data_IF_403111724043
#
_entry.id   IF_403111724043
#
_cell.length_a   1.000
_cell.length_b   1.000
_cell.length_c   1.000
_cell.angle_alpha   90.00
_cell.angle_beta   90.00
_cell.angle_gamma   90.00
#
_symmetry.space_group_name_H-M   'P 1'
#
loop_
_entity.id
_entity.type
_entity.pdbx_description
1 polymer ?
#
# COMPACT_ATOMS: atom_id res chain seq x y z
N UNK A 1 61.65 -11.82 -57.09
CA UNK A 1 61.08 -13.58 -57.20
C UNK A 1 60.37 -13.32 -56.24
N UNK A 2 59.01 -13.76 -55.84
CA UNK A 2 57.68 -13.37 -56.73
C UNK A 2 56.74 -12.75 -56.06
N UNK A 3 55.93 -11.64 -56.77
CA UNK A 3 54.53 -10.95 -55.83
C UNK A 3 53.58 -12.28 -55.94
N UNK A 4 53.04 -12.55 -55.24
CA UNK A 4 51.11 -12.36 -55.25
C UNK A 4 50.45 -12.14 -54.24
N UNK A 5 49.86 -11.37 -53.86
CA UNK A 5 48.51 -10.54 -54.05
C UNK A 5 47.12 -11.13 -53.07
N UNK A 6 46.51 -10.13 -52.41
CA UNK A 6 45.16 -10.16 -52.54
C UNK A 6 44.32 -10.80 -50.38
N UNK A 7 44.41 -9.69 -49.84
CA UNK A 7 43.04 -9.40 -49.49
C UNK A 7 43.18 -9.05 -47.90
N UNK A 8 42.52 -7.35 -47.81
CA UNK A 8 42.08 -7.13 -46.96
C UNK A 8 40.25 -7.03 -46.56
N UNK A 9 39.80 -6.82 -45.29
CA UNK A 9 38.77 -5.50 -45.10
C UNK A 9 38.84 -4.41 -44.01
N UNK A 10 38.74 -3.37 -44.22
CA UNK A 10 37.90 -2.33 -44.12
C UNK A 10 37.88 -2.44 -42.39
N UNK A 11 38.18 -1.46 -41.95
CA UNK A 11 37.22 -0.56 -40.61
C UNK A 11 36.87 0.64 -40.92
N UNK A 12 35.15 0.68 -40.36
CA UNK A 12 34.52 1.73 -39.94
C UNK A 12 33.14 1.32 -39.72
N UNK A 13 32.43 2.11 -39.27
CA UNK A 13 32.78 3.11 -37.70
C UNK A 13 30.93 2.59 -36.67
N UNK A 14 31.11 3.28 -35.50
CA UNK A 14 30.34 3.64 -34.66
C UNK A 14 29.00 4.23 -35.32
N UNK A 15 28.18 3.47 -34.31
CA UNK A 15 26.34 3.87 -34.83
C UNK A 15 26.05 3.78 -32.82
N UNK A 16 25.41 4.88 -32.54
CA UNK A 16 25.02 5.67 -31.52
C UNK A 16 23.52 4.52 -31.44
N UNK A 17 22.82 4.51 -30.29
CA UNK A 17 21.28 3.87 -30.06
C UNK A 17 20.62 4.64 -30.79
N UNK A 18 19.82 4.36 -31.92
CA UNK A 18 18.12 4.69 -31.84
C UNK A 18 17.32 4.52 -31.13
N UNK A 19 17.12 5.87 -31.07
CA UNK A 19 15.08 5.92 -30.55
C UNK A 19 14.34 5.23 -30.88
N UNK A 20 13.85 4.62 -29.77
CA UNK A 20 12.57 3.94 -30.60
C UNK A 20 11.35 4.92 -30.26
N UNK A 21 11.22 5.70 -31.06
CA UNK A 21 9.59 6.63 -31.44
C UNK A 21 9.54 5.84 -32.55
N UNK A 22 8.46 4.55 -32.61
CA UNK A 22 7.39 4.58 -33.89
C UNK A 22 6.87 2.99 -33.17
N UNK A 23 5.79 3.10 -32.59
CA UNK A 23 5.06 2.02 -32.24
C UNK A 23 3.86 2.36 -31.75
N UNK A 24 2.49 2.83 -32.69
CA UNK A 24 1.63 3.08 -32.29
C UNK A 24 1.02 4.22 -33.08
N UNK A 25 0.53 3.79 -34.48
CA UNK A 25 0.08 4.64 -35.46
C UNK A 25 -1.32 3.25 -35.92
N UNK A 26 -2.39 3.51 -35.03
CA UNK A 26 -3.62 3.26 -35.36
C UNK A 26 -4.70 2.79 -34.28
N UNK A 27 -5.86 3.72 -34.20
CA UNK A 27 -6.73 3.81 -33.22
C UNK A 27 -7.67 4.91 -33.18
N UNK A 28 -7.91 5.53 -34.43
CA UNK A 28 -8.87 6.84 -34.36
C UNK A 28 -10.50 6.33 -34.94
N UNK A 29 -11.32 5.83 -34.44
CA UNK A 29 -12.60 6.15 -34.85
C UNK A 29 -13.33 6.18 -33.71
N UNK A 30 -14.30 7.66 -33.95
CA UNK A 30 -15.13 8.16 -32.84
C UNK A 30 -16.53 6.96 -33.40
N UNK A 31 -17.63 7.06 -32.14
CA UNK A 31 -18.80 7.04 -32.27
C UNK A 31 -19.43 8.55 -31.99
N UNK A 32 -20.37 9.09 -33.11
CA UNK A 32 -21.39 9.93 -32.45
C UNK A 32 -22.55 9.84 -31.93
N UNK A 33 -22.82 11.04 -31.23
CA UNK A 33 -24.11 11.18 -30.48
C UNK A 33 -25.24 11.10 -31.64
N UNK A 34 -26.50 10.79 -31.61
CA UNK A 34 -27.89 10.65 -30.34
C UNK A 34 -29.04 10.53 -30.83
N UNK A 35 -29.92 10.02 -30.30
CA UNK A 35 -31.07 10.54 -29.79
C UNK A 35 -31.46 9.35 -29.32
N UNK A 36 -32.55 10.01 -28.56
CA UNK A 36 -34.22 9.89 -27.80
C UNK A 36 -35.12 10.42 -27.83
N UNK A 37 -36.48 10.55 -27.30
CA UNK A 37 -37.47 9.08 -26.63
C UNK A 37 -38.30 8.60 -27.11
N UNK A 38 -38.95 7.86 -26.24
CA UNK A 38 -40.36 7.31 -26.13
C UNK A 38 -40.94 6.82 -25.02
N UNK A 39 -41.93 7.30 -24.72
CA UNK A 39 -42.32 7.33 -23.59
C UNK A 39 -44.07 6.64 -23.43
N UNK A 40 -43.85 5.75 -22.66
CA UNK A 40 -45.41 5.37 -22.47
C UNK A 40 -45.79 5.14 -20.80
N UNK A 41 -46.55 5.84 -20.37
CA UNK A 41 -46.72 5.53 -18.79
C UNK A 41 -48.45 4.61 -19.19
N UNK A 42 -48.39 3.37 -18.14
CA UNK A 42 -49.74 2.69 -17.60
C UNK A 42 -49.66 1.34 -17.34
N UNK A 43 -49.69 1.57 -16.12
CA UNK A 43 -50.27 0.78 -15.43
C UNK A 43 -50.17 0.29 -13.82
N UNK A 44 -51.46 0.96 -13.06
CA UNK A 44 -51.29 -0.08 -11.40
C UNK A 44 -52.33 -1.50 -11.85
N UNK A 45 -51.76 -1.89 -10.51
CA UNK A 45 -52.83 -2.81 -9.86
C UNK A 45 -51.91 -3.91 -8.86
N UNK A 46 -52.08 -3.90 -7.69
CA UNK A 46 -51.99 -5.20 -6.23
C UNK A 46 -52.74 -7.17 -7.20
N UNK A 47 -51.76 -7.79 -6.66
CA UNK A 47 -52.22 -8.97 -5.72
C UNK A 47 -50.92 -9.35 -5.03
N UNK A 48 -51.90 -10.02 -4.15
CA UNK A 48 -50.94 -10.13 -2.87
C UNK A 48 -50.10 -11.84 -2.90
N UNK A 49 -49.64 -11.99 -1.68
CA UNK A 49 -48.96 -13.16 -1.39
C UNK A 49 -49.20 -14.11 -1.53
N UNK A 50 -48.16 -15.03 -2.30
CA UNK A 50 -47.78 -16.54 -2.36
C UNK A 50 -46.55 -16.90 -3.47
N UNK A 51 -45.71 -17.21 -3.44
CA UNK A 51 -44.80 -18.04 -3.87
C UNK A 51 -43.21 -18.19 -3.48
N UNK A 52 -43.75 -18.46 -2.09
CA UNK A 52 -42.05 -19.33 -1.50
C UNK A 52 -42.99 -20.52 -0.83
N UNK A 53 -43.07 -21.60 -2.38
CA UNK A 53 -43.51 -23.07 -2.53
C UNK A 53 -43.05 -23.84 -3.17
N UNK A 54 -42.55 -23.96 -3.65
CA UNK A 54 -41.82 -24.84 -5.11
C UNK A 54 -40.24 -24.82 -5.42
N UNK A 55 -39.52 -25.38 -5.37
CA UNK A 55 -39.18 -27.16 -5.39
C UNK A 55 -38.10 -27.42 -4.33
N UNK A 56 -38.32 -28.92 -3.66
CA UNK A 56 -38.24 -29.97 -3.27
C UNK A 56 -38.65 -30.84 -3.53
N UNK A 57 -38.63 -31.60 -4.00
CA UNK A 57 -38.15 -33.10 -3.83
C UNK A 57 -38.06 -34.09 -5.39
N UNK A 58 -36.97 -34.56 -5.64
CA UNK A 58 -36.53 -36.00 -5.42
C UNK A 58 -35.17 -36.42 -6.02
N UNK A 59 -34.46 -37.22 -5.23
CA UNK A 59 -35.06 -37.94 -4.19
C UNK A 59 -33.65 -38.48 -3.80
N UNK A 60 -33.22 -39.51 -2.86
CA UNK A 60 -32.01 -40.23 -2.32
C UNK A 60 -31.27 -40.11 -1.34
N UNK A 61 -31.95 -40.32 0.02
CA UNK A 61 -31.70 -40.85 1.33
C UNK A 61 -30.79 -41.97 1.53
N UNK A 62 -29.60 -41.26 2.45
CA UNK A 62 -29.43 -42.35 3.21
C UNK A 62 -28.95 -41.69 5.05
N UNK A 63 -30.05 -41.27 6.16
CA UNK A 63 -29.62 -40.73 7.66
C UNK A 63 -29.61 -41.87 8.26
N UNK A 64 -28.32 -41.76 9.14
CA UNK A 64 -27.50 -42.48 10.32
C UNK A 64 -26.26 -41.33 10.83
N UNK A 65 -26.43 -40.66 11.99
CA UNK A 65 -26.66 -41.10 13.11
C UNK A 65 -26.45 -39.52 13.68
N UNK A 66 -27.38 -39.19 14.59
CA UNK A 66 -27.09 -37.83 15.77
C UNK A 66 -27.89 -37.66 16.40
N UNK A 67 -28.05 -38.59 17.64
CA UNK A 67 -28.50 -38.26 19.02
C UNK A 67 -27.95 -39.36 19.91
N UNK A 68 -27.10 -38.68 20.64
CA UNK A 68 -26.24 -39.61 21.20
C UNK A 68 -25.45 -38.39 22.67
N UNK A 69 -26.07 -38.32 23.66
CA UNK A 69 -25.28 -37.70 24.61
C UNK A 69 -25.69 -36.40 25.14
N UNK A 70 -27.19 -36.75 25.48
CA UNK A 70 -27.56 -35.61 27.28
C UNK A 70 -28.30 -36.16 27.68
N UNK A 71 -28.41 -37.52 28.79
CA UNK A 71 -28.71 -37.40 30.49
C UNK A 71 -28.10 -38.93 30.99
N UNK A 72 -28.23 -38.38 32.19
CA UNK A 72 -27.97 -39.50 33.72
C UNK A 72 -26.65 -39.28 33.77
N UNK A 73 -26.63 -38.52 34.79
CA UNK A 73 -27.08 -39.30 36.28
C UNK A 73 -27.23 -38.23 37.48
N UNK A 74 -28.41 -38.13 37.86
CA UNK A 74 -28.61 -37.66 39.19
C UNK A 74 -28.80 -38.79 40.29
N UNK A 75 -28.90 -38.26 41.34
CA UNK A 75 -29.29 -38.84 43.35
C UNK A 75 -27.64 -39.28 43.45
N UNK A 76 -28.02 -38.29 45.51
CA UNK A 76 -28.98 -37.79 46.15
C UNK A 76 -27.78 -37.63 47.07
N UNK A 77 -27.36 -36.86 48.50
CA UNK A 77 -28.71 -36.63 49.65
C UNK A 77 -28.21 -35.23 49.98
N UNK A 78 -29.14 -34.48 50.48
CA UNK A 78 -29.58 -33.51 51.59
C UNK A 78 -28.58 -32.85 52.43
N UNK A 79 -28.73 -31.66 53.18
CA UNK A 79 -29.38 -30.83 54.08
C UNK A 79 -27.87 -30.08 54.79
N UNK A 80 -28.59 -28.64 55.22
CA UNK A 80 -28.24 -27.82 56.77
C UNK A 80 -26.84 -26.87 56.48
N UNK A 81 -27.42 -25.71 56.08
CA UNK A 81 -27.15 -24.74 56.94
C UNK A 81 -25.34 -24.14 57.25
N UNK A 82 -25.10 -22.84 57.01
CA UNK A 82 -24.80 -21.95 57.87
C UNK A 82 -22.83 -22.27 58.39
N UNK A 83 -22.76 -20.78 58.16
CA UNK A 83 -21.57 -19.70 58.77
C UNK A 83 -20.30 -20.40 57.96
N UNK A 84 -19.40 -19.89 57.33
CA UNK A 84 -18.11 -19.02 57.86
C UNK A 84 -16.72 -19.80 56.99
N UNK A 85 -15.99 -18.48 57.12
CA UNK A 85 -14.76 -19.03 56.83
C UNK A 85 -14.09 -19.18 55.17
N UNK A 86 -13.29 -18.07 54.85
CA UNK A 86 -12.40 -18.43 53.78
C UNK A 86 -11.49 -19.29 53.56
N UNK A 87 -10.60 -19.36 53.16
CA UNK A 87 -9.40 -18.96 52.30
C UNK A 87 -9.12 -18.55 50.77
N UNK A 88 -8.26 -17.43 51.01
CA UNK A 88 -7.66 -16.98 49.71
C UNK A 88 -6.83 -17.69 49.00
N UNK A 89 -6.72 -17.92 47.82
CA UNK A 89 -5.85 -18.52 47.04
C UNK A 89 -5.52 -17.45 45.83
N UNK A 90 -4.90 -16.62 45.51
CA UNK A 90 -4.30 -15.99 44.66
C UNK A 90 -4.25 -16.79 42.98
N UNK A 91 -4.55 -16.01 42.37
CA UNK A 91 -4.04 -16.45 40.84
C UNK A 91 -4.18 -15.28 39.82
N UNK A 92 -3.07 -15.18 39.93
CA UNK A 92 -1.87 -13.79 38.96
C UNK A 92 -2.54 -14.04 37.61
N UNK A 93 -3.59 -12.96 37.36
CA UNK A 93 -3.96 -12.86 35.84
C UNK A 93 -2.61 -11.93 35.16
N UNK A 94 -2.09 -12.37 34.32
CA UNK A 94 -1.01 -11.61 33.47
C UNK A 94 -1.85 -11.21 32.32
N UNK A 95 -2.07 -10.03 32.67
CA UNK A 95 -3.18 -8.93 31.25
C UNK A 95 -1.60 -8.88 30.41
N UNK A 96 -1.66 -9.53 29.18
CA UNK A 96 -0.81 -9.62 28.17
C UNK A 96 -1.77 -8.45 27.04
N UNK A 97 -1.55 -6.86 27.68
CA UNK A 97 -1.74 -5.75 26.77
C UNK A 97 -0.94 -5.18 25.90
N UNK A 98 -0.03 -5.49 25.14
CA UNK A 98 0.65 -4.59 24.32
C UNK A 98 0.44 -4.95 23.12
N UNK A 99 -0.90 -4.06 22.85
CA UNK A 99 -1.16 -2.63 21.16
C UNK A 99 -0.31 -1.96 20.94
N UNK A 100 0.67 -2.49 20.41
CA UNK A 100 1.68 -1.00 19.75
C UNK A 100 0.89 -0.22 18.88
N UNK A 101 0.16 0.82 19.27
CA UNK A 101 0.25 2.33 18.60
C UNK A 101 1.74 2.62 18.09
N UNK A 102 1.70 3.27 17.16
CA UNK A 102 2.89 3.43 16.92
C UNK A 102 3.02 5.03 17.77
N UNK A 103 4.25 5.22 18.67
CA UNK A 103 4.65 5.66 19.17
C UNK A 103 4.83 6.54 18.35
N UNK A 104 3.96 7.91 18.55
CA UNK A 104 4.24 9.29 18.11
C UNK A 104 5.26 10.26 19.03
N UNK A 105 6.16 9.41 18.44
CA UNK A 105 7.63 10.44 18.69
C UNK A 105 7.00 12.08 18.17
N UNK A 106 7.34 13.17 19.31
CA UNK A 106 7.57 14.09 18.86
C UNK A 106 8.38 14.71 17.69
N UNK A 107 8.10 14.29 16.48
CA UNK A 107 9.03 14.76 15.80
C UNK A 107 9.19 16.30 15.02
N UNK A 108 8.64 16.96 15.49
CA UNK A 108 8.75 18.68 15.51
C UNK A 108 10.24 18.61 15.69
N UNK A 109 11.07 18.29 17.06
CA UNK A 109 12.31 18.40 17.62
C UNK A 109 13.24 17.77 16.74
N UNK A 110 13.71 17.57 15.48
CA UNK A 110 14.64 17.01 14.59
C UNK A 110 14.69 18.79 14.30
N UNK A 111 16.06 18.87 14.35
CA UNK A 111 16.39 20.51 13.50
C UNK A 111 16.01 20.48 12.46
N UNK A 112 16.25 19.48 11.43
CA UNK A 112 15.85 18.98 9.90
C UNK A 112 14.43 19.29 9.70
N UNK A 113 13.75 18.98 10.57
CA UNK A 113 12.25 19.05 9.90
C UNK A 113 11.49 20.81 10.29
N UNK A 114 12.28 21.67 10.75
CA UNK A 114 11.89 22.87 11.04
C UNK A 114 12.48 23.75 9.80
N UNK A 115 13.35 23.50 9.46
CA UNK A 115 14.12 23.95 8.05
C UNK A 115 12.69 23.82 6.69
N UNK A 116 12.17 22.33 6.65
CA UNK A 116 11.15 21.76 5.98
C UNK A 116 9.97 23.05 6.01
N UNK A 117 9.71 22.99 7.81
CA UNK A 117 8.41 23.64 7.76
C UNK A 117 8.72 25.47 7.07
N UNK A 118 9.49 25.60 7.43
CA UNK A 118 9.90 27.05 6.85
C UNK A 118 9.64 26.90 5.71
N UNK A 119 10.20 26.10 4.96
CA UNK A 119 10.54 26.13 2.93
C UNK A 119 9.24 25.86 2.41
N UNK A 120 8.14 25.52 3.21
CA UNK A 120 6.57 25.34 3.09
C UNK A 120 5.97 26.37 3.53
N UNK A 121 6.39 27.21 4.62
CA UNK A 121 5.58 28.32 5.18
C UNK A 121 4.95 27.96 6.11
N UNK A 122 5.30 26.99 6.83
CA UNK A 122 3.52 26.54 7.71
C UNK A 122 4.46 26.34 9.14
N UNK A 123 3.71 26.56 9.61
CA UNK A 123 3.58 26.75 11.21
C UNK A 123 2.41 25.50 11.28
N UNK A 124 2.21 24.78 11.99
CA UNK A 124 1.04 23.95 13.07
C UNK A 124 0.27 24.16 13.57
N UNK A 125 0.37 25.09 14.42
CA UNK A 125 -0.35 25.44 15.13
C UNK A 125 -1.06 26.94 14.49
N UNK A 126 -0.46 27.96 14.05
CA UNK A 126 -1.47 28.50 12.97
C UNK A 126 -1.87 28.47 11.93
N UNK A 127 -1.54 27.41 11.18
CA UNK A 127 -2.59 26.57 10.27
C UNK A 127 -3.77 25.58 11.09
N UNK A 128 -3.67 25.06 12.41
CA UNK A 128 -4.80 24.64 12.66
C UNK A 128 -5.14 25.96 12.91
N UNK A 129 -5.00 26.75 14.08
CA UNK A 129 -5.96 28.44 14.34
C UNK A 129 -6.49 28.90 12.95
N UNK A 130 -6.00 28.71 11.69
CA UNK A 130 -6.77 29.57 10.67
C UNK A 130 -7.58 28.32 10.26
N UNK A 131 -8.11 27.59 10.57
CA UNK A 131 -9.20 26.21 10.02
C UNK A 131 -10.58 26.36 10.40
N UNK A 132 -11.54 26.47 9.93
CA UNK A 132 -12.69 26.94 10.29
C UNK A 132 -13.14 25.30 11.03
N UNK A 133 -14.06 25.37 12.05
CA UNK A 133 -14.08 24.43 12.93
C UNK A 133 -14.73 22.88 12.34
N UNK A 134 -15.30 23.20 11.44
CA UNK A 134 -15.78 21.57 10.70
C UNK A 134 -14.15 21.30 9.72
N UNK A 135 -13.75 21.94 9.61
CA UNK A 135 -12.05 21.75 8.51
C UNK A 135 -11.63 21.03 9.62
N UNK A 136 -11.32 21.51 11.09
CA UNK A 136 -10.29 20.93 12.20
C UNK A 136 -11.19 19.57 12.57
N UNK A 137 -12.65 19.48 12.83
CA UNK A 137 -13.10 18.35 12.86
C UNK A 137 -12.56 16.96 11.68
N UNK A 138 -12.79 17.62 10.49
CA UNK A 138 -12.55 16.81 9.33
C UNK A 138 -11.06 16.19 9.65
N UNK A 139 -10.18 17.12 9.70
CA UNK A 139 -8.82 16.75 9.70
C UNK A 139 -7.77 16.70 10.74
N UNK A 140 -8.66 16.03 11.37
CA UNK A 140 -8.61 15.68 13.15
C UNK A 140 -7.49 14.53 13.08
N UNK A 141 -6.98 13.80 11.88
CA UNK A 141 -6.78 12.51 11.68
C UNK A 141 -4.92 12.68 10.82
N UNK A 142 -5.40 13.75 9.92
CA UNK A 142 -4.56 14.10 9.52
C UNK A 142 -3.38 15.23 10.49
N UNK A 143 -4.11 15.96 11.29
CA UNK A 143 -3.38 16.94 11.92
C UNK A 143 -2.49 16.38 13.33
N UNK A 144 -2.80 15.00 13.72
CA UNK A 144 -2.89 13.99 14.47
C UNK A 144 -1.46 13.08 14.52
N UNK A 145 -1.64 12.40 12.49
CA UNK A 145 -1.03 10.97 12.59
C UNK A 145 -0.01 11.39 10.99
N UNK A 146 -0.24 12.40 10.63
CA UNK A 146 0.63 12.88 9.34
C UNK A 146 2.12 13.02 10.16
N UNK A 147 3.34 12.71 9.39
CA UNK A 147 4.12 13.61 9.92
C UNK A 147 4.41 14.95 9.36
N UNK A 148 5.30 15.54 9.93
CA UNK A 148 5.36 17.06 10.27
C UNK A 148 6.01 17.61 8.44
N UNK A 149 6.61 16.88 8.25
CA UNK A 149 7.45 17.09 6.72
C UNK A 149 6.46 17.09 5.68
N UNK A 150 5.66 15.73 5.75
CA UNK A 150 3.86 16.03 4.95
C UNK A 150 3.25 16.57 4.86
N UNK A 151 3.11 17.05 6.37
CA UNK A 151 1.72 17.81 6.87
C UNK A 151 2.19 19.79 6.25
N UNK A 152 3.58 19.71 6.50
CA UNK A 152 3.75 21.07 5.77
C UNK A 152 3.86 21.26 4.23
N UNK A 153 4.06 19.89 3.60
CA UNK A 153 4.41 19.91 2.37
C UNK A 153 2.56 19.66 1.59
N UNK A 154 1.57 19.62 2.02
CA UNK A 154 0.32 18.99 1.97
C UNK A 154 -0.35 19.88 2.43
N UNK A 155 -0.70 20.92 3.39
CA UNK A 155 -1.75 21.80 4.32
C UNK A 155 -2.50 22.17 3.44
N UNK A 156 -1.88 22.79 2.52
CA UNK A 156 -2.87 23.56 1.42
C UNK A 156 -3.85 22.29 0.66
N UNK A 157 -3.25 21.45 0.57
CA UNK A 157 -4.22 20.48 -0.30
C UNK A 157 -5.13 19.66 0.76
N UNK A 158 -5.00 19.22 2.18
CA UNK A 158 -5.37 19.16 2.91
C UNK A 158 -7.38 19.89 2.97
N UNK A 159 -7.02 21.20 2.40
CA UNK A 159 -8.26 22.16 2.81
C UNK A 159 -8.96 22.42 1.70
N UNK A 160 -8.73 21.74 0.19
CA UNK A 160 -9.40 21.67 -0.30
C UNK A 160 -10.53 20.80 -0.96
N UNK A 161 -11.61 21.80 -1.54
CA UNK A 161 -12.97 21.05 -1.45
C UNK A 161 -13.29 19.58 -1.65
N UNK A 162 -12.34 18.86 -2.99
CA UNK A 162 -12.29 17.82 -2.84
C UNK A 162 -11.83 16.54 -1.44
N UNK A 163 -11.18 17.03 -0.78
CA UNK A 163 -10.17 16.18 0.16
C UNK A 163 -11.57 16.69 1.25
N UNK A 164 -12.08 17.56 1.64
CA UNK A 164 -12.89 17.59 2.23
C UNK A 164 -13.98 16.52 2.33
N UNK A 165 -14.29 16.74 0.94
CA UNK A 165 -15.98 15.67 0.30
C UNK A 165 -15.01 14.60 0.73
N UNK A 166 -13.98 13.86 0.55
CA UNK A 166 -13.54 12.50 0.91
C UNK A 166 -13.44 12.37 2.26
N UNK A 167 -13.41 13.48 3.26
CA UNK A 167 -13.42 13.20 4.26
C UNK A 167 -14.99 13.01 4.95
N UNK A 168 -15.58 13.77 4.73
CA UNK A 168 -17.16 13.27 5.10
C UNK A 168 -17.55 12.15 4.39
N UNK A 169 -16.82 11.59 3.91
CA UNK A 169 -17.39 9.87 2.88
C UNK A 169 -16.69 9.16 4.08
N UNK A 170 -15.51 9.32 3.90
CA UNK A 170 -15.44 8.41 5.73
C UNK A 170 -15.76 8.65 6.65
N UNK A 171 -16.36 9.31 7.35
CA UNK A 171 -16.71 9.77 8.12
C UNK A 171 -18.33 9.15 8.14
N UNK A 172 -19.16 8.95 6.94
CA UNK A 172 -20.02 8.54 6.46
C UNK A 172 -19.92 6.93 6.57
N UNK A 173 -18.65 6.16 6.40
CA UNK A 173 -18.41 4.78 6.55
C UNK A 173 -18.56 4.64 8.09
N UNK A 174 -18.77 5.42 9.19
CA UNK A 174 -19.04 5.13 10.71
C UNK A 174 -19.82 3.94 10.72
N UNK A 175 -19.48 3.03 11.41
CA UNK A 175 -20.15 1.54 11.53
C UNK A 175 -19.67 0.35 10.91
N UNK A 176 -18.97 0.49 9.76
CA UNK A 176 -18.31 -0.21 8.71
C UNK A 176 -16.94 -0.36 9.30
N UNK A 177 -16.04 -1.16 9.15
CA UNK A 177 -15.03 -2.09 8.86
C UNK A 177 -14.10 -1.63 7.93
N UNK A 178 -13.51 -0.49 8.07
CA UNK A 178 -12.49 -0.54 7.36
C UNK A 178 -11.27 -0.33 7.32
N UNK A 179 -10.49 -0.45 6.71
CA UNK A 179 -9.06 -0.87 6.92
C UNK A 179 -8.09 -0.19 6.04
N UNK A 180 -6.68 0.82 6.30
CA UNK A 180 -6.52 0.32 7.84
C UNK A 180 -7.17 1.09 8.80
N UNK A 181 -7.04 0.50 9.95
CA UNK A 181 -7.35 1.18 11.33
C UNK A 181 -7.04 2.50 10.82
N UNK A 182 -8.17 3.61 11.43
CA UNK A 182 -7.68 5.43 11.21
C UNK A 182 -6.10 5.71 11.52
N UNK A 183 -5.60 5.37 12.51
CA UNK A 183 -4.08 5.80 12.84
C UNK A 183 -3.15 4.95 12.18
N UNK A 184 -3.14 4.23 11.43
CA UNK A 184 -2.38 3.71 10.28
C UNK A 184 -2.85 4.49 8.78
N UNK A 185 -3.75 4.59 9.02
CA UNK A 185 -3.94 5.13 7.73
C UNK A 185 -2.53 6.39 6.72
N UNK A 186 -1.94 7.01 7.93
CA UNK A 186 -0.79 8.11 7.11
C UNK A 186 0.64 7.76 7.65
N UNK A 187 0.45 6.02 8.04
CA UNK A 187 1.68 5.13 7.99
C UNK A 187 3.07 5.69 7.42
N UNK A 188 2.92 5.72 5.94
CA UNK A 188 3.40 5.88 5.02
C UNK A 188 4.27 7.41 5.45
N UNK A 189 3.76 7.95 5.88
CA UNK A 189 4.48 9.27 5.89
C UNK A 189 5.32 9.63 7.04
N UNK A 190 5.38 8.45 8.42
CA UNK A 190 5.88 8.75 9.23
C UNK A 190 7.01 7.89 9.14
N UNK A 191 7.26 6.91 8.35
CA UNK A 191 8.07 5.56 8.25
C UNK A 191 8.99 6.23 7.32
N UNK A 192 8.68 7.27 6.26
CA UNK A 192 9.54 7.51 5.09
C UNK A 192 9.22 9.48 5.19
N UNK A 193 9.57 9.85 6.17
CA UNK A 193 9.85 11.48 5.94
C UNK A 193 9.65 11.84 4.57
N UNK A 194 9.49 13.06 3.89
CA UNK A 194 9.71 13.65 2.65
C UNK A 194 10.78 13.86 2.37
N UNK A 195 12.14 14.14 3.32
CA UNK A 195 13.19 14.17 2.85
C UNK A 195 14.12 13.19 2.63
N UNK A 196 13.71 11.89 3.58
CA UNK A 196 14.84 10.43 3.28
C UNK A 196 13.77 10.01 2.07
N UNK A 197 13.22 10.19 0.66
CA UNK A 197 12.74 9.67 -0.14
C UNK A 197 13.93 9.04 -1.00
N UNK A 198 14.02 7.81 -1.26
CA UNK A 198 14.71 7.31 -1.65
C UNK A 198 14.48 6.62 -3.26
N UNK A 199 13.54 6.00 -3.03
CA UNK A 199 12.87 5.24 -3.91
C UNK A 199 11.05 5.34 -3.59
N UNK A 200 10.24 5.02 -4.64
CA UNK A 200 8.82 5.52 -4.13
C UNK A 200 8.28 4.44 -5.17
N UNK A 201 7.66 3.32 -4.29
CA UNK A 201 6.82 2.24 -4.33
C UNK A 201 5.03 2.44 -4.61
N UNK A 202 4.58 2.44 -5.92
CA UNK A 202 2.90 2.05 -5.96
C UNK A 202 2.00 1.01 -5.53
N UNK A 203 0.91 1.20 -4.88
CA UNK A 203 0.26 -0.19 -4.85
C UNK A 203 -1.18 0.65 -5.44
N UNK A 204 -2.28 -0.25 -5.37
CA UNK A 204 -3.41 0.37 -5.72
C UNK A 204 -4.47 0.45 -4.87
N UNK A 205 -4.72 -0.12 -4.31
CA UNK A 205 -5.42 0.03 -2.26
C UNK A 205 -5.41 -0.68 -1.21
N UNK A 206 -5.20 -0.63 -0.35
CA UNK A 206 -4.26 -1.55 1.22
C UNK A 206 -5.65 -2.80 0.72
N UNK A 207 -4.88 -3.98 1.33
CA UNK A 207 -5.26 -5.06 1.76
C UNK A 207 -6.52 -5.14 2.08
N UNK A 208 -7.53 -6.22 1.81
CA UNK A 208 -9.17 -5.81 2.60
C UNK A 208 -10.09 -6.84 3.22
N UNK A 209 -8.75 -7.53 3.96
CA UNK A 209 -8.89 -8.69 5.35
C UNK A 209 -8.24 -8.02 6.58
N UNK A 210 -8.99 -8.58 7.58
CA UNK A 210 -8.74 -8.64 8.47
C UNK A 210 -6.94 -8.62 8.63
N UNK A 211 -6.84 -7.94 9.88
CA UNK A 211 -4.75 -7.74 10.19
C UNK A 211 -3.92 -7.49 9.10
N UNK A 212 -4.40 -7.25 7.82
CA UNK A 212 -3.20 -7.42 6.56
C UNK A 212 -2.82 -5.91 6.48
N UNK A 213 -3.77 -4.59 6.35
CA UNK A 213 -2.98 -3.34 5.97
C UNK A 213 -2.66 -2.75 7.01
N UNK A 214 -1.92 -1.86 7.27
CA UNK A 214 -1.28 -1.03 7.81
C UNK A 214 -0.62 0.32 7.79
N UNK A 215 -0.99 1.13 6.35
CA UNK A 215 -0.90 2.10 5.57
C UNK A 215 0.11 2.08 4.48
N UNK A 216 1.07 1.02 4.80
CA UNK A 216 1.89 1.23 3.41
C UNK A 216 1.36 -0.08 2.42
N UNK A 217 1.89 0.29 1.06
CA UNK A 217 1.46 -0.55 0.23
C UNK A 217 2.58 -2.33 0.61
N UNK A 218 1.68 -2.84 -0.23
CA UNK A 218 1.91 -4.56 -0.22
C UNK A 218 2.55 -5.28 1.52
N UNK A 219 2.75 -4.24 1.98
CA UNK A 219 2.59 -4.54 3.42
C UNK A 219 1.78 -5.69 4.34
N UNK A 220 2.11 -6.92 5.11
CA UNK A 220 0.98 -7.03 5.89
C UNK A 220 1.75 -7.31 7.57
N UNK A 221 0.96 -6.98 8.75
CA UNK A 221 1.97 -7.24 9.74
C UNK A 221 1.73 -8.36 10.17
N UNK A 222 2.85 -8.88 10.73
CA UNK A 222 3.12 -10.02 12.06
C UNK A 222 1.51 -10.48 12.67
N UNK A 223 0.99 -11.65 12.74
CA UNK A 223 1.64 -12.83 12.05
C UNK A 223 1.25 -13.05 10.49
N UNK A 224 0.09 -12.37 9.95
CA UNK A 224 0.44 -12.37 8.86
C UNK A 224 0.68 -12.95 7.69
N UNK A 225 0.20 -13.85 7.37
CA UNK A 225 0.91 -14.75 5.85
C UNK A 225 1.20 -13.67 4.50
N UNK A 226 2.32 -13.49 4.35
CA UNK A 226 2.85 -12.67 2.81
C UNK A 226 1.73 -12.83 1.87
N UNK A 227 0.71 -12.30 1.08
CA UNK A 227 -0.03 -12.50 0.42
C UNK A 227 0.72 -12.64 -1.29
N UNK A 228 0.35 -13.34 -1.84
CA UNK A 228 0.81 -13.70 -3.24
C UNK A 228 1.57 -12.72 -3.85
N UNK A 229 1.11 -11.74 -4.17
CA UNK A 229 2.06 -10.61 -4.45
C UNK A 229 3.34 -10.16 -4.37
N UNK A 230 3.51 -10.30 -2.60
CA UNK A 230 4.38 -10.09 -1.68
C UNK A 230 5.85 -11.21 -2.20
N UNK A 231 5.29 -12.45 -1.92
CA UNK A 231 5.66 -13.47 -2.41
C UNK A 231 7.13 -13.40 -3.59
N UNK A 232 5.86 -12.98 -4.76
CA UNK A 232 6.78 -12.38 -6.04
C UNK A 232 7.73 -11.21 -5.92
N UNK A 233 7.48 -10.53 -5.09
CA UNK A 233 8.03 -9.76 -4.77
C UNK A 233 9.80 -9.89 -4.25
N UNK A 234 9.30 -11.27 -3.34
CA UNK A 234 10.90 -11.85 -2.26
C UNK A 234 11.76 -12.73 -3.10
N UNK A 235 10.53 -13.41 -4.35
CA UNK A 235 11.38 -13.70 -5.43
C UNK A 235 12.44 -13.28 -6.58
N UNK A 236 11.69 -11.44 -6.83
CA UNK A 236 12.52 -10.77 -7.69
C UNK A 236 13.67 -10.49 -7.02
N UNK A 237 13.28 -10.09 -5.58
CA UNK A 237 14.20 -9.83 -4.60
C UNK A 237 15.66 -10.73 -4.28
N UNK A 238 15.52 -12.35 -4.15
CA UNK A 238 16.33 -13.28 -4.31
C UNK A 238 17.19 -13.50 -5.96
N UNK A 239 16.60 -12.82 -6.90
CA UNK A 239 17.29 -12.89 -7.72
C UNK A 239 18.13 -12.13 -8.05
N UNK A 240 17.54 -10.54 -7.78
CA UNK A 240 18.19 -9.23 -7.61
C UNK A 240 19.39 -9.46 -6.70
N UNK A 241 19.40 -10.14 -5.53
CA UNK A 241 20.34 -10.05 -5.07
C UNK A 241 20.04 -11.49 -3.97
N UNK A 242 21.56 -12.53 -4.94
CA UNK A 242 21.13 -14.18 -4.19
C UNK A 242 21.59 -13.92 -2.81
N UNK A 243 22.01 -12.95 -1.66
CA UNK A 243 22.43 -13.28 -0.42
C UNK A 243 20.76 -12.84 0.43
N UNK A 244 19.80 -12.51 -0.17
CA UNK A 244 18.85 -11.66 0.50
C UNK A 244 18.09 -13.51 0.73
N UNK A 245 17.69 -13.21 1.93
CA UNK A 245 17.06 -14.44 2.58
C UNK A 245 15.78 -14.02 2.72
N UNK A 246 14.73 -15.13 1.99
CA UNK A 246 13.37 -14.75 2.09
C UNK A 246 12.79 -15.45 3.37
N UNK A 247 11.80 -14.50 4.06
CA UNK A 247 11.27 -15.19 5.19
C UNK A 247 9.90 -16.13 4.87
N UNK A 248 10.20 -17.16 4.89
CA UNK A 248 9.29 -18.57 5.00
C UNK A 248 8.50 -18.41 5.97
N UNK A 249 7.14 -17.97 5.47
CA UNK A 249 5.99 -18.14 6.87
C UNK A 249 6.45 -19.55 7.72
N UNK A 250 6.11 -20.59 6.92
CA UNK A 250 6.28 -22.07 7.71
C UNK A 250 7.33 -22.09 8.16
N UNK A 251 8.54 -21.63 8.40
CA UNK A 251 9.68 -22.03 8.92
C UNK A 251 9.52 -20.65 10.31
N UNK A 252 8.89 -19.45 10.17
CA UNK A 252 8.41 -18.41 10.90
C UNK A 252 7.54 -19.01 12.06
N UNK A 253 6.72 -19.69 11.84
CA UNK A 253 5.69 -20.07 12.25
C UNK A 253 6.32 -21.60 13.24
N UNK A 254 6.89 -22.46 12.83
CA UNK A 254 7.68 -23.26 13.57
C UNK A 254 8.62 -22.92 14.06
N UNK A 255 9.10 -21.78 14.91
CA UNK A 255 9.75 -21.02 15.74
C UNK A 255 8.87 -20.19 16.23
N UNK A 256 7.81 -19.93 16.37
CA UNK A 256 6.90 -19.22 17.47
C UNK A 256 6.59 -17.65 16.76
N UNK A 257 7.47 -17.24 15.45
CA UNK A 257 7.29 -15.51 15.03
C UNK A 257 6.44 -16.02 13.94
N UNK A 258 4.89 -16.25 13.61
CA UNK A 258 4.66 -16.11 12.30
C UNK A 258 4.27 -15.10 11.39
N UNK A 259 5.01 -14.82 10.36
CA UNK A 259 4.77 -13.46 9.43
C UNK A 259 5.28 -13.80 8.77
N UNK A 260 6.17 -12.51 8.48
CA UNK A 260 7.36 -12.02 7.42
C UNK A 260 6.79 -11.11 6.24
N UNK A 261 5.52 -10.97 6.68
CA UNK A 261 5.19 -9.67 5.54
C UNK A 261 5.38 -8.02 5.66
N UNK A 262 6.46 -7.88 7.18
CA UNK A 262 6.47 -6.73 7.16
C UNK A 262 7.73 -5.72 6.83
N UNK A 263 7.37 -5.18 5.85
CA UNK A 263 8.08 -4.12 5.32
C UNK A 263 8.58 -2.83 6.07
N UNK A 264 8.78 -2.17 6.88
CA UNK A 264 8.55 -0.97 7.62
C UNK A 264 10.31 -1.14 7.67
N UNK A 265 11.06 -1.59 7.84
CA UNK A 265 12.31 -1.70 7.59
C UNK A 265 12.68 -1.02 6.31
N UNK A 266 11.75 -1.11 5.06
CA UNK A 266 12.58 -0.71 3.63
C UNK A 266 11.87 0.58 3.58
N UNK A 267 10.85 1.06 4.48
CA UNK A 267 10.07 2.61 4.76
C UNK A 267 11.06 3.43 5.01
N UNK A 268 11.42 2.65 6.67
CA UNK A 268 12.51 3.67 7.13
C UNK A 268 14.03 3.98 6.96
N UNK A 269 14.25 2.75 5.39
CA UNK A 269 15.27 3.30 4.83
C UNK A 269 15.20 4.32 3.36
N UNK A 270 13.83 4.90 3.27
CA UNK A 270 13.79 5.61 2.57
C UNK A 270 12.56 5.21 1.33
N UNK A 271 11.99 4.02 1.53
CA UNK A 271 11.51 3.67 0.30
C UNK A 271 9.87 4.01 0.78
N UNK A 272 9.15 4.96 0.38
CA UNK A 272 7.81 5.41 -0.09
C UNK A 272 6.63 4.66 -0.70
N UNK A 273 6.37 3.84 0.30
CA UNK A 273 5.44 2.21 -0.04
C UNK A 273 4.14 3.04 -0.24
N UNK A 274 3.26 3.64 -1.25
CA UNK A 274 1.91 4.66 -1.00
C UNK A 274 1.25 3.93 -1.80
N UNK A 275 -0.26 3.77 -1.61
CA UNK A 275 -1.33 3.02 -2.16
C UNK A 275 -1.90 4.52 -2.55
N UNK A 276 -2.54 4.10 -4.15
CA UNK A 276 -3.22 4.91 -5.10
C UNK A 276 -4.51 5.79 -3.69
N UNK A 277 -5.24 4.15 -3.25
CA UNK A 277 -6.24 4.45 -2.78
C UNK A 277 -5.89 4.12 -1.34
N UNK A 278 -6.13 5.13 -0.23
CA UNK A 278 -5.38 4.40 1.36
C UNK A 278 -6.47 3.98 2.22
N UNK A 279 -7.82 3.69 1.95
CA UNK A 279 -8.81 3.06 2.56
C UNK A 279 -9.49 1.71 1.47
N UNK A 280 -9.81 1.00 2.32
CA UNK A 280 -11.03 0.26 1.91
C UNK A 280 -12.01 -0.55 2.49
N UNK A 281 -13.45 -0.74 2.21
CA UNK A 281 -14.04 -2.02 3.14
C UNK A 281 -13.71 -2.95 3.62
N UNK A 282 -14.07 -4.08 3.78
CA UNK A 282 -13.68 -5.30 4.89
C UNK A 282 -14.76 -5.81 3.33
N UNK A 283 -13.36 -6.92 2.99
CA UNK A 283 -13.65 -7.71 1.63
C UNK A 283 -14.19 -6.96 0.09
N UNK A 284 -14.04 -5.80 0.13
CA UNK A 284 -14.37 -5.21 -0.98
C UNK A 284 -13.29 -4.35 -1.14
N UNK A 285 -12.52 -5.13 -2.36
CA UNK A 285 -11.10 -4.23 -2.74
C UNK A 285 -11.96 -3.13 -3.40
N UNK A 286 -11.39 -2.28 -3.88
CA UNK A 286 -11.43 -1.03 -4.61
C UNK A 286 -12.85 -0.09 -4.08
N UNK A 287 -13.62 -0.57 -2.99
CA UNK A 287 -14.95 0.24 -2.40
C UNK A 287 -14.76 1.51 -2.16
N UNK A 288 -13.32 2.18 -1.63
CA UNK A 288 -13.01 3.85 -1.67
C UNK A 288 -12.13 3.82 -3.07
N UNK A 289 -12.41 3.38 -3.72
CA UNK A 289 -11.84 3.94 -5.61
C UNK A 289 -12.82 5.47 -5.88
N UNK A 290 -12.53 5.96 -6.37
CA UNK A 290 -12.94 7.54 -7.35
C UNK A 290 -13.29 8.17 -5.85
N UNK A 291 -13.17 8.65 -4.67
CA UNK A 291 -13.68 9.10 -3.68
C UNK A 291 -12.96 10.51 -3.32
N UNK A 292 -11.64 10.44 -3.51
CA UNK A 292 -10.66 11.15 -3.97
C UNK A 292 -9.23 11.21 -2.89
N UNK A 293 -9.02 9.92 -2.37
CA UNK A 293 -7.66 9.13 -2.31
C UNK A 293 -6.67 9.95 -3.68
N UNK A 294 -7.14 8.99 -4.53
CA UNK A 294 -6.05 9.14 -5.98
C UNK A 294 -5.88 10.69 -6.29
N UNK A 295 -6.61 11.64 -6.56
CA UNK A 295 -6.18 12.85 -6.70
C UNK A 295 -5.10 13.27 -5.15
N UNK A 296 -5.14 13.06 -4.03
CA UNK A 296 -4.54 13.41 -2.85
C UNK A 296 -3.42 12.80 -2.80
N UNK A 297 -3.14 11.25 -3.53
CA UNK A 297 -2.00 10.75 -3.35
C UNK A 297 -1.01 10.87 -4.81
N UNK A 298 -1.77 11.60 -5.40
CA UNK A 298 -1.09 12.06 -6.55
C UNK A 298 -0.37 13.79 -6.37
N UNK A 299 -0.61 14.51 -5.24
CA UNK A 299 0.18 15.39 -4.73
C UNK A 299 0.78 14.96 -3.40
N UNK A 300 0.45 13.67 -2.63
CA UNK A 300 2.20 13.29 -2.66
C UNK A 300 2.97 12.78 -3.45
N UNK A 301 3.00 12.34 -4.79
CA UNK A 301 3.94 12.04 -5.66
C UNK A 301 4.29 13.36 -6.34
N UNK A 302 3.45 14.50 -6.21
CA UNK A 302 3.95 15.36 -7.04
C UNK A 302 4.84 16.49 -5.82
N UNK A 303 4.52 16.67 -4.69
CA UNK A 303 5.17 16.95 -3.54
C UNK A 303 6.70 16.94 -3.55
N UNK A 304 7.05 15.28 -3.68
CA UNK A 304 7.82 14.74 -3.41
C UNK A 304 8.92 15.09 -4.75
N UNK A 305 8.03 15.02 -5.70
CA UNK A 305 8.99 15.41 -6.87
C UNK A 305 9.40 16.81 -6.63
N UNK A 306 8.78 17.65 -6.81
CA UNK A 306 8.88 18.86 -6.77
C UNK A 306 9.92 19.20 -5.30
N UNK A 307 9.67 18.17 -4.25
CA UNK A 307 11.12 18.61 -3.19
C UNK A 307 12.66 18.26 -3.45
N UNK A 308 12.25 16.74 -4.11
CA UNK A 308 13.70 16.73 -4.66
C UNK A 308 14.11 17.55 -6.03
N UNK A 309 13.38 18.34 -6.54
CA UNK A 309 13.79 19.05 -7.44
C UNK A 309 14.50 19.99 -6.51
N UNK A 310 13.89 20.52 -6.11
CA UNK A 310 14.32 22.14 -5.15
C UNK A 310 15.84 21.74 -4.45
N UNK A 311 15.89 20.48 -4.02
CA UNK A 311 16.82 20.18 -3.42
C UNK A 311 18.23 19.26 -3.94
N UNK A 312 17.76 19.31 -5.39
CA UNK A 312 19.07 18.89 -6.15
C UNK A 312 18.98 17.25 -5.63
N UNK A 313 17.69 16.24 -5.84
CA UNK A 313 18.13 15.48 -4.49
C UNK A 313 17.02 14.52 -5.16
N UNK A 314 16.90 13.99 -6.66
CA UNK A 314 16.14 12.86 -6.73
C UNK A 314 15.99 11.28 -6.52
N UNK A 315 15.06 10.57 -6.97
CA UNK A 315 14.69 9.59 -6.57
C UNK A 315 14.39 8.67 -7.90
N UNK A 316 14.29 7.27 -7.12
CA UNK A 316 13.60 6.03 -7.97
C UNK A 316 12.37 5.98 -8.27
N UNK A 317 11.96 5.48 -9.07
CA UNK A 317 10.38 5.57 -9.05
C UNK A 317 10.10 4.05 -9.62
N UNK A 318 9.20 3.21 -8.91
CA UNK A 318 8.89 1.89 -9.25
C UNK A 318 7.29 1.95 -9.73
N UNK A 319 7.48 1.36 -10.64
CA UNK A 319 6.15 1.45 -11.76
C UNK A 319 5.51 0.44 -11.92
N UNK A 320 4.81 -0.43 -11.05
CA UNK A 320 4.40 -2.16 -11.19
C UNK A 320 3.29 -2.19 -11.60
N UNK A 321 3.18 -2.28 -12.87
CA UNK A 321 1.84 -2.56 -13.59
C UNK A 321 1.08 -1.41 -14.17
N UNK A 322 0.05 -1.70 -14.95
CA UNK A 322 -0.70 -0.20 -16.12
C UNK A 322 -0.83 0.57 -15.12
N UNK A 323 -1.73 0.49 -13.78
CA UNK A 323 -1.81 1.73 -13.13
C UNK A 323 -0.86 2.37 -12.87
N UNK A 324 0.07 1.87 -12.13
CA UNK A 324 0.95 2.66 -11.14
C UNK A 324 1.85 2.90 -13.02
N UNK A 325 1.94 2.63 -13.53
CA UNK A 325 2.61 3.36 -15.43
C UNK A 325 1.67 4.86 -15.13
N UNK A 326 0.36 4.17 -15.49
CA UNK A 326 -0.72 5.70 -15.99
C UNK A 326 -0.42 6.45 -15.19
N UNK A 327 -0.33 6.36 -13.95
CA UNK A 327 -0.05 7.67 -12.52
C UNK A 327 0.95 8.10 -12.84
N UNK A 328 2.15 7.67 -13.30
CA UNK A 328 3.79 7.93 -13.39
C UNK A 328 4.12 8.87 -14.14
N UNK A 329 2.91 8.37 -15.62
CA UNK A 329 2.76 8.76 -16.62
C UNK A 329 2.43 10.71 -16.90
N UNK A 330 1.41 10.72 -15.44
CA UNK A 330 0.85 12.34 -15.40
C UNK A 330 2.27 13.50 -14.99
N UNK A 331 3.08 12.47 -14.60
CA UNK A 331 4.20 13.58 -14.02
C UNK A 331 5.48 13.22 -14.92
N UNK A 332 5.75 13.24 -16.20
CA UNK A 332 6.32 12.47 -16.87
C UNK A 332 6.69 14.45 -17.55
N UNK A 333 6.54 15.40 -17.94
CA UNK A 333 6.93 16.75 -18.04
C UNK A 333 7.85 17.36 -16.99
N UNK A 334 7.35 16.99 -15.52
CA UNK A 334 8.16 17.30 -14.18
C UNK A 334 9.38 16.35 -14.13
N UNK A 335 9.14 15.15 -14.39
CA UNK A 335 10.57 14.32 -14.64
C UNK A 335 11.55 14.34 -15.81
N UNK A 336 11.00 14.91 -16.89
CA UNK A 336 12.17 14.96 -17.95
C UNK A 336 12.30 16.47 -17.74
N UNK A 337 12.48 17.60 -17.16
CA UNK A 337 12.72 18.79 -17.24
C UNK A 337 14.12 18.32 -15.62
N UNK A 338 13.83 17.71 -15.27
CA UNK A 338 14.34 17.08 -13.36
C UNK A 338 16.36 16.88 -14.48
N UNK A 339 16.32 16.70 -15.84
CA UNK A 339 17.88 16.28 -16.40
C UNK A 339 18.66 15.07 -15.41
N UNK A 340 18.05 13.91 -15.52
CA UNK A 340 18.41 12.66 -15.33
C UNK A 340 18.28 12.66 -13.26
N UNK A 341 17.44 13.53 -12.83
CA UNK A 341 17.59 13.45 -11.30
C UNK A 341 16.38 12.27 -11.13
N UNK A 342 15.93 11.72 -11.43
CA UNK A 342 14.99 10.90 -11.62
C UNK A 342 14.61 9.13 -12.43
N UNK A 343 15.10 8.20 -11.91
CA UNK A 343 14.87 6.88 -12.50
C UNK A 343 13.45 6.09 -12.41
N UNK A 344 12.90 6.37 -13.69
CA UNK A 344 11.58 5.45 -13.74
C UNK A 344 11.37 3.70 -14.07
N UNK A 345 11.13 3.19 -12.81
CA UNK A 345 11.79 1.37 -13.54
C UNK A 345 10.27 1.03 -13.71
N UNK A 346 9.36 0.56 -14.60
CA UNK A 346 8.50 0.21 -15.45
C UNK A 346 8.55 -1.31 -15.59
N UNK A 347 7.73 -2.33 -14.83
CA UNK A 347 7.39 -3.88 -15.19
C UNK A 347 6.09 -3.87 -14.93
N UNK A 348 5.55 -4.81 -15.27
CA UNK A 348 4.03 -6.08 -14.91
C UNK A 348 4.30 -5.48 -13.25
N UNK A 349 2.64 -5.98 -13.11
CA UNK A 349 2.44 -6.15 -11.37
C UNK A 349 2.94 -7.62 -10.99
N UNK A 350 2.95 -7.41 -9.94
CA UNK A 350 3.94 -8.91 -8.90
C UNK A 350 2.70 -10.05 -8.89
N UNK A 351 1.24 -9.68 -9.11
CA UNK A 351 0.29 -10.31 -9.08
C UNK A 351 0.75 -11.67 -9.66
N UNK A 352 0.20 -12.79 -8.94
CA UNK A 352 0.18 -14.14 -9.73
C UNK A 352 -0.11 -14.16 -11.23
N UNK A 353 -0.92 -13.10 -12.05
CA UNK A 353 -1.92 -13.00 -12.94
C UNK A 353 -0.58 -12.46 -13.59
N UNK A 354 0.21 -11.88 -13.65
CA UNK A 354 0.67 -11.23 -14.27
C UNK A 354 2.93 -11.23 -14.08
N UNK A 355 3.06 -11.78 -13.20
CA UNK A 355 4.09 -11.73 -12.59
C UNK A 355 5.41 -12.68 -13.67
N UNK A 356 4.96 -13.66 -13.96
CA UNK A 356 5.52 -14.55 -14.89
C UNK A 356 5.85 -13.74 -16.28
N UNK A 357 5.06 -12.68 -16.41
CA UNK A 357 5.06 -11.76 -17.95
C UNK A 357 6.36 -10.64 -17.94
N UNK A 358 7.58 -11.06 -17.27
CA UNK A 358 8.52 -10.14 -17.08
C UNK A 358 8.93 -9.41 -15.44
N UNK A 359 8.33 -9.85 -14.43
CA UNK A 359 8.33 -9.11 -13.27
C UNK A 359 9.72 -9.39 -12.95
N UNK A 360 10.23 -10.85 -12.92
CA UNK A 360 11.13 -11.25 -12.34
C UNK A 360 12.78 -11.02 -13.10
N UNK A 361 12.27 -10.34 -14.24
CA UNK A 361 13.82 -10.22 -15.41
C UNK A 361 14.65 -9.22 -15.41
N UNK A 362 13.50 -7.97 -14.96
CA UNK A 362 14.26 -6.43 -15.05
C UNK A 362 15.10 -5.83 -13.89
N UNK A 363 15.00 -6.79 -12.84
CA UNK A 363 16.15 -6.81 -11.68
C UNK A 363 16.18 -4.67 -11.24
N UNK A 364 15.12 -4.72 -10.51
CA UNK A 364 14.38 -3.44 -10.41
C UNK A 364 14.98 -3.22 -9.49
N UNK A 365 14.92 -3.74 -8.35
CA UNK A 365 15.73 -3.64 -6.97
C UNK A 365 17.27 -3.49 -7.18
N UNK A 366 17.86 -4.51 -7.99
CA UNK A 366 19.44 -3.70 -8.17
C UNK A 366 19.46 -2.65 -9.21
N UNK A 367 18.81 -2.75 -9.88
CA UNK A 367 18.96 -1.15 -11.27
C UNK A 367 18.30 0.18 -10.21
N UNK A 368 17.65 0.04 -8.95
CA UNK A 368 17.62 1.02 -8.12
C UNK A 368 18.49 1.01 -7.11
N UNK A 369 19.48 0.44 -6.58
CA UNK A 369 20.53 0.72 -5.60
C UNK A 369 21.67 1.24 -6.57
N UNK A 370 21.57 0.52 -8.42
CA UNK A 370 22.76 1.28 -8.61
C UNK A 370 23.24 2.87 -9.66
N UNK A 371 21.59 3.09 -9.39
CA UNK A 371 21.23 4.44 -9.82
C UNK A 371 21.61 5.60 -8.79
N UNK A 372 20.92 4.83 -6.90
CA UNK A 372 21.16 5.42 -5.88
C UNK A 372 22.41 6.05 -6.01
N UNK A 373 23.14 4.80 -6.37
CA UNK A 373 25.27 4.68 -5.91
C UNK A 373 25.81 5.54 -7.33
N UNK A 374 24.81 5.88 -8.70
CA UNK A 374 25.38 6.80 -9.78
C UNK A 374 25.65 8.19 -9.38
N UNK A 375 23.81 8.60 -8.12
CA UNK A 375 24.17 9.80 -7.63
C UNK A 375 24.45 10.43 -6.66
N UNK A 376 25.48 9.10 -5.71
CA UNK A 376 26.24 9.92 -5.01
C UNK A 376 25.24 9.38 -3.43
N UNK A 377 24.38 8.55 -3.56
CA UNK A 377 23.64 8.01 -2.54
C UNK A 377 23.95 6.82 -1.71
N UNK A 378 23.39 6.75 -0.81
CA UNK A 378 23.51 5.45 -0.16
C UNK A 378 22.36 4.59 -0.73
N UNK A 379 23.14 3.05 -1.13
CA UNK A 379 22.06 2.08 -1.37
C UNK A 379 20.87 1.74 -0.37
N UNK A 380 19.83 1.25 -0.47
CA UNK A 380 18.54 0.75 -0.13
C UNK A 380 19.01 -0.64 0.58
N UNK A 381 19.38 -0.77 1.64
CA UNK A 381 19.17 -1.89 2.11
C UNK A 381 17.90 -2.91 2.40
N UNK A 382 18.06 -3.65 1.44
CA UNK A 382 16.48 -4.96 1.20
C UNK A 382 16.15 -5.89 1.68
N UNK A 383 17.46 -5.82 3.40
CA UNK A 383 17.32 -7.27 3.91
C UNK A 383 15.91 -7.02 4.69
N UNK A 384 15.51 -7.42 5.49
CA UNK A 384 14.10 -7.95 5.94
C UNK A 384 14.43 -8.79 7.41
N UNK A 385 16.01 -9.32 7.71
CA UNK A 385 16.47 -9.70 9.15
C UNK A 385 17.10 -8.61 9.69
N UNK A 386 17.62 -8.75 10.94
CA UNK A 386 18.90 -8.42 11.72
C UNK A 386 19.81 -8.97 10.80
N UNK A 387 20.88 -8.68 10.73
CA UNK A 387 22.08 -8.74 10.24
C UNK A 387 22.23 -9.27 8.37
N UNK A 388 21.11 -9.47 8.12
CA UNK A 388 20.83 -9.89 6.49
C UNK A 388 20.93 -8.48 6.00
N UNK A 389 22.11 -8.21 5.46
CA UNK A 389 22.61 -6.50 4.69
C UNK A 389 22.68 -7.14 3.22
N UNK A 390 21.66 -6.13 2.78
CA UNK A 390 20.80 -6.74 0.84
C UNK A 390 21.08 -5.50 0.66
N UNK A 391 22.51 -5.10 0.28
CA UNK A 391 22.33 -3.67 -0.30
C UNK A 391 22.95 -4.06 -2.14
N UNK A 392 23.57 -5.17 -2.44
CA UNK A 392 24.34 -5.69 -3.37
C UNK A 392 25.62 -5.36 -3.51
N UNK A 393 26.56 -5.14 -2.65
CA UNK A 393 27.60 -4.96 -2.18
C UNK A 393 28.40 -6.07 -1.56
#
# INVERSE_FOLDING_TARGET
>A
MTELNRRAPDAHPSKKPRLITEFFAQATQKPAKKKSPVNVNKLKMDVTDREVAKSINNAGIAVKEVEKVFKETTTSVNDSADASAEPNLELEEESVTESTTPEVADDTKKKDYAEICAQFNFNKEEWINSLAPEQRQLLTLEINTMHISWLAALHTELTKPYFLKLKRFLHAQAGKTVFPPPGHIYSWSHYTPLPEVKCLILGQDPYHNFNQAHGLAFLVLEPTRPPPSLLNIYKTLKIDFPSFEIPEYKKLEKQGKPGGGNLTKWAKRGVLMLNACLTVEAHKANSHANQGWEQFTEQVIKAAITHAKDKKNGFVIMAWGSPAQKRVAQFTAQLNSANGMFLVLKTVHPSPLSASRGFFELKVFFKCNEWLREQGKDAIDWGLFEGNVVTGL
#
